data_IF_660951409978
#
_entry.id   IF_660951409978
#
_cell.length_a   1.000
_cell.length_b   1.000
_cell.length_c   1.000
_cell.angle_alpha   90.00
_cell.angle_beta   90.00
_cell.angle_gamma   90.00
#
_symmetry.space_group_name_H-M   'P 1'
#
loop_
_entity.id
_entity.type
_entity.pdbx_description
1 polymer ?
#
# COMPACT_ATOMS: atom_id res chain seq x y z
N UNK A 1 -7.09 -50.60 32.48
CA UNK A 1 -5.80 -49.97 32.86
C UNK A 1 -5.21 -50.38 31.19
N UNK A 2 -5.59 -49.43 30.14
CA UNK A 2 -5.49 -49.72 29.13
C UNK A 2 -4.76 -48.70 28.37
N UNK A 3 -3.35 -49.37 28.50
CA UNK A 3 -2.14 -48.15 27.49
C UNK A 3 -2.36 -47.36 26.13
N UNK A 4 -2.75 -46.56 26.03
CA UNK A 4 -2.83 -45.58 25.03
C UNK A 4 -1.57 -45.59 24.36
N UNK A 5 -1.32 -46.23 23.24
CA UNK A 5 0.00 -45.70 22.94
C UNK A 5 0.05 -44.38 21.46
N UNK A 6 0.32 -43.40 21.98
CA UNK A 6 0.46 -42.01 20.81
C UNK A 6 1.99 -42.35 19.95
N UNK A 7 1.13 -42.69 18.64
CA UNK A 7 1.36 -42.72 17.98
C UNK A 7 2.00 -41.30 17.22
N UNK A 8 3.44 -40.52 17.04
CA UNK A 8 3.61 -39.91 17.28
C UNK A 8 3.82 -39.87 15.08
N UNK A 9 3.36 -39.15 14.58
CA UNK A 9 3.53 -39.38 12.96
C UNK A 9 4.23 -37.84 12.64
N UNK A 10 5.48 -38.29 12.14
CA UNK A 10 6.80 -37.42 11.81
C UNK A 10 6.88 -36.16 11.27
N UNK A 11 7.55 -35.36 12.10
CA UNK A 11 7.56 -34.33 10.90
C UNK A 11 8.86 -34.63 10.02
N UNK A 12 7.85 -34.41 8.79
CA UNK A 12 8.95 -34.62 7.35
C UNK A 12 9.48 -33.29 7.44
N UNK A 13 11.04 -32.81 7.94
CA UNK A 13 11.41 -31.89 7.65
C UNK A 13 11.87 -31.76 5.87
N UNK A 14 10.78 -30.77 5.15
CA UNK A 14 11.24 -30.35 4.21
C UNK A 14 11.86 -29.38 3.61
N UNK A 15 12.94 -30.33 4.39
CA UNK A 15 14.85 -30.06 3.42
C UNK A 15 14.57 -29.67 2.08
N UNK A 16 14.33 -28.03 1.71
CA UNK A 16 14.63 -27.69 0.46
C UNK A 16 16.06 -28.14 0.02
N UNK A 17 16.16 -29.07 -0.25
CA UNK A 17 17.51 -29.37 -1.01
C UNK A 17 16.99 -28.99 -2.37
N UNK A 18 18.26 -27.48 -2.67
CA UNK A 18 18.82 -27.09 -3.23
C UNK A 18 19.60 -28.26 -4.59
N UNK A 19 19.12 -29.19 -5.16
CA UNK A 19 19.45 -29.56 -6.25
C UNK A 19 20.18 -28.24 -6.99
N UNK A 20 21.41 -28.11 -7.31
CA UNK A 20 22.40 -27.65 -8.32
C UNK A 20 22.42 -28.51 -9.52
N UNK A 21 21.06 -28.71 -9.83
CA UNK A 21 20.51 -29.13 -11.32
C UNK A 21 21.40 -27.78 -12.27
N UNK A 22 21.89 -28.13 -12.69
CA UNK A 22 22.50 -26.99 -14.21
C UNK A 22 21.19 -26.97 -15.22
N UNK A 23 20.11 -26.85 -14.85
CA UNK A 23 18.82 -27.00 -15.93
C UNK A 23 18.96 -25.49 -16.08
N UNK A 24 19.42 -25.06 -17.30
CA UNK A 24 19.08 -24.12 -18.33
C UNK A 24 17.56 -23.86 -18.29
N UNK A 25 16.98 -23.65 -17.23
CA UNK A 25 15.53 -23.26 -17.48
C UNK A 25 15.39 -22.07 -18.40
N UNK A 26 15.17 -21.96 -19.81
CA UNK A 26 14.88 -21.12 -20.72
C UNK A 26 13.67 -20.01 -19.85
N UNK A 27 13.87 -18.86 -19.26
CA UNK A 27 13.35 -17.93 -18.63
C UNK A 27 12.68 -17.46 -20.24
N UNK A 28 12.41 -17.99 -21.38
CA UNK A 28 11.58 -17.23 -21.89
C UNK A 28 10.62 -17.52 -21.52
N UNK A 29 9.76 -16.11 -21.57
CA UNK A 29 8.33 -16.40 -21.67
C UNK A 29 7.18 -16.20 -20.24
N UNK A 30 7.30 -15.16 -19.82
CA UNK A 30 6.14 -14.25 -19.33
C UNK A 30 6.56 -12.92 -19.38
N UNK A 31 7.11 -12.03 -20.41
CA UNK A 31 6.84 -11.25 -21.17
C UNK A 31 5.42 -11.20 -21.65
N UNK A 32 4.47 -10.80 -20.56
CA UNK A 32 2.96 -10.65 -21.12
C UNK A 32 3.61 -9.31 -22.06
N UNK A 33 3.25 -10.15 -23.65
CA UNK A 33 3.37 -9.02 -24.34
C UNK A 33 1.67 -7.98 -24.45
N UNK A 34 2.00 -7.20 -24.10
CA UNK A 34 0.91 -6.05 -23.48
C UNK A 34 0.96 -5.10 -25.48
N UNK A 35 1.92 -5.62 -26.69
CA UNK A 35 2.36 -5.42 -27.66
C UNK A 35 0.91 -5.70 -28.95
N UNK A 36 -0.33 -5.21 -28.54
CA UNK A 36 -1.38 -4.55 -29.75
C UNK A 36 -2.58 -4.00 -28.83
N UNK A 37 -2.37 -2.49 -28.76
CA UNK A 37 -3.57 -2.11 -29.02
C UNK A 37 -2.65 -0.08 -29.07
N UNK A 38 -1.39 0.25 -28.43
CA UNK A 38 -0.71 1.54 -28.44
C UNK A 38 0.03 1.81 -29.91
N UNK A 39 -0.24 1.07 -31.26
CA UNK A 39 0.36 1.76 -32.78
C UNK A 39 -0.49 2.69 -33.29
N UNK A 40 -0.51 4.04 -33.00
CA UNK A 40 -0.97 5.13 -33.35
C UNK A 40 -0.90 6.42 -32.62
N UNK A 41 0.21 7.15 -32.94
CA UNK A 41 0.40 8.60 -33.15
C UNK A 41 1.25 8.92 -31.60
N UNK A 42 2.68 8.78 -31.59
CA UNK A 42 3.89 10.01 -31.46
C UNK A 42 3.57 10.97 -32.49
N UNK A 43 2.49 11.58 -32.73
CA UNK A 43 2.67 13.09 -32.97
C UNK A 43 3.78 13.76 -32.12
N UNK A 44 4.70 14.40 -32.43
CA UNK A 44 5.56 15.38 -31.96
C UNK A 44 5.28 16.63 -31.83
N UNK A 45 4.44 16.63 -30.51
CA UNK A 45 4.28 18.00 -29.66
C UNK A 45 5.07 17.90 -28.71
N UNK A 46 6.02 19.21 -29.30
CA UNK A 46 6.48 19.70 -28.65
C UNK A 46 6.43 20.92 -27.92
N UNK A 47 5.19 20.89 -26.75
CA UNK A 47 4.88 21.68 -25.64
C UNK A 47 6.00 21.64 -24.87
N UNK A 48 6.31 23.27 -25.32
CA UNK A 48 7.29 24.05 -24.67
C UNK A 48 7.03 24.71 -23.38
N UNK A 49 6.49 23.77 -22.57
CA UNK A 49 5.68 23.48 -21.30
C UNK A 49 6.72 24.41 -20.33
N UNK A 50 6.68 25.91 -20.45
CA UNK A 50 6.73 26.57 -19.29
C UNK A 50 6.62 26.11 -17.82
N UNK A 51 7.32 25.78 -17.20
CA UNK A 51 6.98 25.33 -15.47
C UNK A 51 6.68 26.70 -14.81
N UNK A 52 5.45 27.22 -15.09
CA UNK A 52 4.89 27.92 -13.99
C UNK A 52 3.99 27.43 -13.03
N UNK A 53 4.63 26.30 -12.52
CA UNK A 53 4.06 25.51 -11.29
C UNK A 53 3.77 25.62 -9.94
N UNK A 54 3.80 27.07 -10.10
CA UNK A 54 4.05 27.50 -8.69
C UNK A 54 2.94 28.95 -8.30
N UNK A 55 1.95 29.22 -8.96
CA UNK A 55 0.36 30.05 -8.40
C UNK A 55 -0.73 29.52 -8.47
N UNK A 56 -1.02 27.82 -8.19
CA UNK A 56 -2.39 27.77 -8.21
C UNK A 56 -2.30 26.84 -7.09
N UNK A 57 -2.55 27.68 -5.63
CA UNK A 57 -2.88 27.19 -4.47
C UNK A 57 -4.32 27.86 -4.69
N UNK A 58 -5.71 26.80 -5.34
CA UNK A 58 -6.78 27.34 -5.06
C UNK A 58 -7.35 28.12 -3.70
N UNK A 59 -7.67 29.01 -3.75
CA UNK A 59 -7.99 29.95 -2.27
C UNK A 59 -9.17 28.92 -2.01
N UNK A 60 -8.72 27.97 -1.26
CA UNK A 60 -9.68 26.81 -0.08
C UNK A 60 -10.57 28.11 0.56
N UNK A 61 -11.88 28.00 0.36
CA UNK A 61 -12.70 28.94 1.30
C UNK A 61 -12.56 28.32 2.69
N UNK A 62 -11.89 29.08 3.53
CA UNK A 62 -12.06 28.33 4.61
C UNK A 62 -13.51 28.84 5.77
N UNK A 63 -13.70 27.09 5.32
CA UNK A 63 -15.18 26.91 6.26
C UNK A 63 -14.56 26.40 7.55
N UNK A 64 -14.47 27.20 8.08
CA UNK A 64 -13.95 26.74 9.50
C UNK A 64 -14.94 27.33 10.56
N UNK A 65 -15.45 26.72 11.66
CA UNK A 65 -16.63 27.25 12.42
C UNK A 65 -17.79 26.08 12.57
N UNK A 66 -18.33 25.28 13.20
CA UNK A 66 -19.17 25.20 13.82
C UNK A 66 -20.32 23.70 13.60
N UNK A 67 -19.49 22.89 13.51
CA UNK A 67 -20.06 21.56 13.53
C UNK A 67 -18.88 20.12 14.04
N UNK A 68 -18.85 19.98 14.96
CA UNK A 68 -18.11 19.42 15.70
C UNK A 68 -18.35 17.99 16.41
N UNK A 69 -19.71 17.79 16.40
CA UNK A 69 -20.12 16.27 17.14
C UNK A 69 -20.82 15.35 16.46
N UNK A 70 -21.11 15.20 15.06
CA UNK A 70 -21.72 14.25 14.44
C UNK A 70 -20.59 13.69 13.89
N UNK A 71 -20.05 12.15 13.79
CA UNK A 71 -20.69 11.16 14.52
C UNK A 71 -19.52 9.80 14.09
N UNK A 72 -19.14 9.30 15.22
CA UNK A 72 -18.20 8.34 14.69
C UNK A 72 -19.36 7.05 14.00
N UNK A 73 -20.78 7.24 14.06
CA UNK A 73 -21.32 6.24 13.10
C UNK A 73 -21.59 6.60 11.77
N UNK A 74 -20.84 7.79 11.17
CA UNK A 74 -20.97 8.41 9.88
C UNK A 74 -19.51 7.11 8.65
N UNK A 75 -18.71 6.65 10.31
CA UNK A 75 -17.80 6.14 9.22
C UNK A 75 -17.56 4.89 8.40
N UNK A 76 -18.89 4.41 8.46
CA UNK A 76 -19.14 2.75 7.65
C UNK A 76 -20.74 2.92 7.49
N UNK A 77 -21.14 4.45 7.07
CA UNK A 77 -22.21 4.44 6.05
C UNK A 77 -21.54 4.10 5.05
N UNK A 78 -22.39 3.58 4.10
CA UNK A 78 -22.23 3.35 2.61
C UNK A 78 -23.45 4.20 2.03
N UNK A 79 -22.93 4.78 0.52
CA UNK A 79 -23.89 5.99 -0.07
C UNK A 79 -25.12 4.51 -0.58
N UNK A 80 -25.97 5.07 -1.70
CA UNK A 80 -26.97 4.26 -2.39
C UNK A 80 -26.47 3.73 -3.50
N UNK A 81 -25.73 5.28 -4.30
CA UNK A 81 -24.59 4.55 -5.02
C UNK A 81 -23.71 3.42 -4.73
N UNK A 82 -23.18 3.90 -4.25
CA UNK A 82 -21.83 2.91 -3.32
C UNK A 82 -22.20 1.24 -3.08
N UNK A 83 -23.51 1.59 -2.36
CA UNK A 83 -24.13 -0.09 -2.38
C UNK A 83 -24.84 -0.41 -3.60
N UNK A 84 -25.19 -0.35 -4.51
CA UNK A 84 -25.74 -0.22 -6.05
C UNK A 84 -24.21 -0.84 -6.80
N UNK A 85 -22.97 -0.46 -6.30
CA UNK A 85 -21.27 -0.33 -7.37
C UNK A 85 -21.26 -1.99 -6.49
N UNK A 86 -21.31 -2.12 -5.24
CA UNK A 86 -21.00 -3.51 -4.64
C UNK A 86 -22.20 -4.26 -4.61
N UNK A 87 -23.47 -4.17 -5.00
CA UNK A 87 -24.14 -5.16 -5.20
C UNK A 87 -24.35 -6.19 -6.55
N UNK A 88 -23.67 -5.06 -7.70
CA UNK A 88 -23.37 -4.91 -9.26
C UNK A 88 -22.37 -6.12 -8.99
N UNK A 89 -20.99 -5.60 -8.02
CA UNK A 89 -19.66 -6.22 -8.37
C UNK A 89 -19.93 -7.81 -7.60
N UNK A 90 -20.85 -8.11 -6.57
CA UNK A 90 -21.40 -9.42 -6.26
C UNK A 90 -22.12 -10.30 -7.13
N UNK A 91 -23.32 -9.93 -7.79
CA UNK A 91 -23.69 -10.24 -8.88
C UNK A 91 -22.65 -10.84 -9.71
N UNK A 92 -21.85 -9.89 -10.52
CA UNK A 92 -20.81 -10.10 -10.87
C UNK A 92 -19.78 -11.34 -10.88
N UNK A 93 -19.13 -11.34 -9.88
CA UNK A 93 -18.50 -12.80 -9.21
C UNK A 93 -19.01 -13.95 -9.48
N UNK A 94 -20.34 -13.57 -8.82
CA UNK A 94 -20.77 -14.83 -8.56
C UNK A 94 -21.45 -16.00 -10.24
N UNK A 95 -21.46 -14.60 -10.86
CA UNK A 95 -21.94 -15.54 -12.10
C UNK A 95 -20.34 -15.98 -12.91
N UNK A 96 -19.28 -15.45 -12.94
CA UNK A 96 -17.65 -15.56 -13.16
C UNK A 96 -17.62 -17.02 -12.75
N UNK A 97 -17.51 -18.11 -14.00
CA UNK A 97 -16.96 -19.76 -13.54
C UNK A 97 -15.33 -19.22 -12.79
N UNK A 98 -14.74 -18.41 -13.22
CA UNK A 98 -13.64 -18.34 -12.29
C UNK A 98 -13.28 -17.83 -11.47
N UNK A 99 -14.57 -17.24 -10.85
CA UNK A 99 -14.53 -16.60 -9.59
C UNK A 99 -15.24 -17.22 -8.93
N UNK A 100 -15.50 -18.22 -8.85
CA UNK A 100 -16.38 -19.50 -8.00
C UNK A 100 -16.04 -19.81 -6.65
N UNK A 101 -14.73 -19.92 -6.20
CA UNK A 101 -13.30 -20.26 -5.42
C UNK A 101 -13.28 -18.42 -4.43
N UNK A 102 -13.50 -17.52 -4.69
CA UNK A 102 -12.90 -16.39 -3.96
C UNK A 102 -14.19 -16.01 -3.16
N UNK A 103 -13.82 -16.44 -1.87
CA UNK A 103 -14.24 -15.50 -0.77
C UNK A 103 -13.65 -14.34 -0.38
N UNK A 104 -14.54 -13.13 -0.54
CA UNK A 104 -14.26 -11.52 0.26
C UNK A 104 -15.29 -11.37 0.80
N UNK A 105 -14.93 -10.44 1.85
CA UNK A 105 -15.55 -10.15 2.87
C UNK A 105 -16.85 -8.86 2.50
N UNK A 106 -17.64 -8.51 3.19
CA UNK A 106 -18.23 -7.57 2.23
C UNK A 106 -17.55 -5.84 2.50
N UNK A 107 -17.35 -5.87 3.61
CA UNK A 107 -16.10 -4.83 3.81
C UNK A 107 -14.98 -4.96 2.84
N UNK A 108 -14.73 -5.55 1.92
CA UNK A 108 -13.67 -5.36 1.16
C UNK A 108 -14.35 -5.37 -0.30
N UNK A 109 -15.18 -5.83 -0.29
CA UNK A 109 -16.62 -5.53 -1.58
C UNK A 109 -16.38 -4.13 -1.86
N UNK A 110 -16.86 -3.79 -0.89
CA UNK A 110 -17.19 -2.56 -0.64
C UNK A 110 -15.68 -1.54 -0.98
N UNK A 111 -14.72 -1.70 -0.63
CA UNK A 111 -13.42 -0.80 -0.62
C UNK A 111 -13.48 -1.41 -2.22
N UNK A 112 -13.33 -2.04 -3.27
CA UNK A 112 -13.16 -2.27 -3.90
C UNK A 112 -13.81 -1.40 -5.22
N UNK A 113 -15.09 -1.26 -4.71
CA UNK A 113 -16.39 -0.73 -5.81
C UNK A 113 -16.24 0.67 -5.39
N UNK A 114 -15.74 1.16 -4.01
CA UNK A 114 -15.57 2.71 -4.01
C UNK A 114 -14.25 2.91 -4.63
N UNK A 115 -13.40 2.05 -4.52
CA UNK A 115 -11.67 2.71 -4.92
C UNK A 115 -11.66 2.73 -6.47
N UNK A 116 -12.10 1.78 -7.41
CA UNK A 116 -12.36 1.60 -8.56
C UNK A 116 -13.64 2.63 -8.97
N UNK A 117 -14.51 2.97 -8.38
CA UNK A 117 -15.95 4.11 -8.66
C UNK A 117 -16.64 3.21 -9.85
N UNK A 118 -17.13 2.30 -9.04
CA UNK A 118 -18.02 1.68 -10.32
C UNK A 118 -17.58 0.36 -11.34
N UNK A 119 -16.31 0.46 -11.55
CA UNK A 119 -15.72 -0.18 -12.48
C UNK A 119 -15.58 -1.51 -12.22
N UNK A 120 -16.91 -2.25 -12.62
CA UNK A 120 -16.72 -4.02 -12.45
C UNK A 120 -15.24 -4.43 -12.75
N UNK A 121 -15.42 -4.46 -14.02
CA UNK A 121 -14.02 -5.54 -14.55
C UNK A 121 -12.83 -5.31 -13.63
N UNK A 122 -12.14 -3.97 -13.60
CA UNK A 122 -11.01 -3.31 -12.86
C UNK A 122 -10.85 -3.65 -10.93
N UNK A 123 -12.35 -3.90 -10.40
CA UNK A 123 -12.53 -4.46 -9.55
C UNK A 123 -12.37 -6.20 -9.28
N UNK A 124 -12.51 -6.43 -10.09
CA UNK A 124 -12.73 -8.19 -10.26
C UNK A 124 -11.42 -8.48 -10.65
N UNK A 125 -10.83 -8.04 -11.42
CA UNK A 125 -9.42 -7.95 -11.56
C UNK A 125 -8.55 -7.64 -10.58
N UNK A 126 -8.75 -6.96 -9.37
CA UNK A 126 -7.66 -6.76 -8.44
C UNK A 126 -8.51 -7.23 -7.60
N UNK A 127 -9.59 -8.12 -7.22
CA UNK A 127 -9.82 -9.01 -6.23
C UNK A 127 -8.90 -10.27 -6.34
N UNK A 128 -9.39 -10.56 -7.86
CA UNK A 128 -8.49 -12.24 -8.52
C UNK A 128 -7.00 -12.03 -7.51
N UNK A 129 -6.36 -10.71 -8.07
CA UNK A 129 -4.74 -10.63 -7.91
C UNK A 129 -4.63 -10.81 -6.16
N UNK A 130 -5.93 -9.94 -5.87
CA UNK A 130 -5.38 -10.05 -4.16
C UNK A 130 -5.76 -11.58 -3.40
N UNK A 131 -6.87 -12.32 -4.10
CA UNK A 131 -6.93 -13.78 -3.78
C UNK A 131 -5.87 -14.56 -3.92
N UNK A 132 -5.13 -14.05 -5.29
CA UNK A 132 -4.07 -15.31 -5.15
C UNK A 132 -2.65 -14.60 -4.74
N UNK A 133 -2.53 -13.86 -4.58
CA UNK A 133 -1.78 -12.77 -2.98
C UNK A 133 -2.08 -13.59 -1.65
N UNK A 134 -3.02 -14.00 -1.55
CA UNK A 134 -3.57 -13.85 -0.14
C UNK A 134 -2.74 -15.54 0.37
N UNK A 135 -3.36 -16.17 -0.98
CA UNK A 135 -2.90 -17.95 -1.47
C UNK A 135 -1.30 -18.10 -1.06
N UNK A 136 -0.84 -17.32 -2.28
CA UNK A 136 0.90 -17.55 -2.31
C UNK A 136 1.51 -16.93 -1.10
N UNK A 137 0.86 -16.28 -0.02
CA UNK A 137 1.42 -15.50 1.37
C UNK A 137 1.20 -16.07 2.25
N UNK A 138 0.06 -17.11 2.07
CA UNK A 138 -0.96 -17.09 3.65
C UNK A 138 -1.65 -16.25 4.51
N UNK A 139 -1.70 -15.53 3.89
CA UNK A 139 -2.85 -13.87 4.55
C UNK A 139 -4.31 -14.81 4.99
N UNK A 140 -4.51 -14.88 6.32
CA UNK A 140 -5.20 -15.55 6.99
C UNK A 140 -6.66 -14.41 7.54
N UNK A 141 -5.87 -13.27 7.52
CA UNK A 141 -6.68 -11.64 8.32
C UNK A 141 -7.36 -11.76 9.60
N UNK A 142 -6.83 -12.59 10.36
CA UNK A 142 -6.91 -12.86 11.52
C UNK A 142 -5.85 -11.11 12.57
N UNK A 143 -6.36 -10.88 13.86
CA UNK A 143 -5.17 -9.58 14.09
C UNK A 143 -4.03 -9.77 14.70
N UNK A 144 -4.63 -11.88 15.28
CA UNK A 144 -2.87 -11.66 15.57
C UNK A 144 -1.79 -11.72 14.62
N UNK A 145 -2.57 -12.60 13.41
CA UNK A 145 -1.91 -12.43 12.39
C UNK A 145 -1.20 -11.05 12.17
N UNK A 146 -1.97 -10.13 11.80
CA UNK A 146 -2.08 -8.62 11.19
C UNK A 146 -1.22 -8.45 12.25
N UNK A 147 -0.99 -8.50 13.46
CA UNK A 147 -0.08 -8.00 14.47
C UNK A 147 1.36 -8.21 14.51
N UNK A 148 1.01 -9.55 14.20
CA UNK A 148 2.77 -10.39 13.73
C UNK A 148 3.80 -9.74 12.77
N UNK A 149 2.56 -9.70 11.40
CA UNK A 149 3.61 -9.48 10.51
C UNK A 149 3.62 -7.75 10.38
N UNK A 150 3.06 -6.90 11.08
CA UNK A 150 3.13 -5.55 11.18
C UNK A 150 4.94 -5.10 11.97
N UNK A 151 4.57 -6.28 13.36
CA UNK A 151 6.27 -6.60 14.39
C UNK A 151 7.60 -6.55 13.20
N UNK A 152 7.32 -7.95 12.44
CA UNK A 152 8.38 -8.59 11.73
C UNK A 152 8.69 -7.55 10.25
N UNK A 153 7.42 -6.52 10.25
CA UNK A 153 8.18 -5.94 9.25
C UNK A 153 8.79 -4.64 9.79
N UNK A 154 8.31 -4.23 11.07
CA UNK A 154 9.05 -3.32 11.38
C UNK A 154 10.69 -3.59 12.11
N UNK A 155 10.66 -4.17 12.09
CA UNK A 155 12.11 -5.30 12.87
C UNK A 155 12.78 -5.32 11.43
N UNK A 156 12.35 -5.58 10.30
CA UNK A 156 13.05 -6.16 9.25
C UNK A 156 13.59 -4.35 8.65
N UNK A 157 12.33 -3.73 8.75
CA UNK A 157 12.91 -2.20 8.64
C UNK A 157 12.70 -0.86 9.48
N UNK A 158 13.96 -1.50 10.37
CA UNK A 158 13.74 -0.60 11.64
C UNK A 158 13.93 1.13 10.96
N UNK A 159 12.49 1.69 11.89
CA UNK A 159 12.65 3.61 11.68
C UNK A 159 12.41 3.77 9.99
N UNK A 160 11.74 2.77 9.80
CA UNK A 160 10.80 3.46 8.06
C UNK A 160 10.19 3.72 8.10
N UNK A 161 8.45 3.09 9.19
CA UNK A 161 8.08 3.90 9.32
C UNK A 161 8.06 4.70 10.72
N UNK A 162 7.90 6.08 11.23
CA UNK A 162 7.71 7.05 11.72
C UNK A 162 6.22 7.25 12.39
N UNK A 163 5.42 7.19 11.84
CA UNK A 163 4.25 7.41 12.26
C UNK A 163 2.68 6.98 10.98
N UNK A 164 1.37 6.92 12.35
CA UNK A 164 0.25 6.51 11.72
C UNK A 164 -0.64 7.14 12.40
N UNK A 165 -1.28 8.12 11.82
CA UNK A 165 -2.83 8.85 12.36
C UNK A 165 -3.78 9.00 12.20
N UNK A 166 -4.94 9.25 12.86
CA UNK A 166 -5.63 9.84 11.84
C UNK A 166 -6.03 11.35 12.03
N UNK A 167 -6.04 11.78 10.84
CA UNK A 167 -6.74 13.52 11.09
C UNK A 167 -8.31 13.61 10.43
N UNK A 168 -8.37 13.68 12.13
CA UNK A 168 -10.05 13.69 12.58
C UNK A 168 -11.11 14.95 11.51
N UNK A 169 -10.27 15.83 11.43
CA UNK A 169 -10.72 17.32 10.22
C UNK A 169 -11.42 16.70 9.29
N UNK A 170 -10.56 15.88 8.46
CA UNK A 170 -10.74 15.19 7.42
C UNK A 170 -11.12 14.17 6.86
N UNK A 171 -10.93 13.46 8.21
CA UNK A 171 -11.55 11.95 8.33
C UNK A 171 -10.82 11.38 7.42
N UNK A 172 -9.24 11.46 7.44
CA UNK A 172 -8.68 10.57 6.37
C UNK A 172 -7.06 10.19 7.49
N UNK A 173 -6.47 9.19 7.53
CA UNK A 173 -5.46 8.54 7.96
C UNK A 173 -4.02 9.23 6.90
N UNK A 174 -3.47 9.52 7.86
CA UNK A 174 -1.27 10.34 7.41
C UNK A 174 -0.49 9.29 8.21
N UNK A 175 0.14 8.68 6.92
CA UNK A 175 1.41 7.90 7.45
C UNK A 175 2.42 8.77 7.01
N UNK A 176 3.51 8.81 7.73
CA UNK A 176 4.79 8.87 7.85
C UNK A 176 5.77 8.14 8.02
N UNK A 177 6.62 8.27 6.85
CA UNK A 177 8.06 7.16 6.38
C UNK A 177 9.06 7.95 5.94
N UNK A 178 10.37 7.29 6.69
CA UNK A 178 11.53 8.00 6.42
C UNK A 178 12.51 7.18 5.32
N UNK A 179 12.13 7.32 4.43
CA UNK A 179 12.74 6.75 3.31
C UNK A 179 14.16 6.25 3.09
N UNK A 180 15.21 7.68 4.06
CA UNK A 180 16.51 7.16 4.24
C UNK A 180 16.78 6.08 5.28
N UNK A 181 15.24 5.59 5.71
CA UNK A 181 15.66 3.94 6.56
C UNK A 181 15.40 2.93 5.86
N UNK A 182 14.51 3.07 4.76
CA UNK A 182 14.40 1.78 3.90
C UNK A 182 15.46 1.23 3.16
N UNK A 183 15.40 -0.44 3.37
CA UNK A 183 17.08 -0.83 2.92
C UNK A 183 16.37 -2.11 2.35
N UNK A 184 15.91 -2.04 0.63
CA UNK A 184 15.34 -3.03 0.07
C UNK A 184 16.35 -4.33 -0.11
N UNK A 185 18.36 -4.19 0.54
CA UNK A 185 18.79 -5.59 0.92
C UNK A 185 18.14 -6.05 1.58
N UNK A 186 17.56 -6.07 2.83
CA UNK A 186 16.87 -6.54 3.54
C UNK A 186 15.82 -7.61 3.52
N UNK A 187 15.51 -7.47 1.88
CA UNK A 187 14.47 -7.93 1.14
C UNK A 187 14.68 -8.99 -0.03
N UNK A 188 16.04 -9.72 0.36
CA UNK A 188 16.84 -10.32 -0.67
C UNK A 188 15.98 -11.84 -0.97
N UNK A 189 15.74 -12.61 0.21
CA UNK A 189 15.33 -13.94 -0.05
C UNK A 189 13.76 -13.93 0.03
N UNK A 190 13.24 -15.42 -0.41
CA UNK A 190 11.65 -15.82 -0.43
C UNK A 190 11.14 -15.18 0.70
N UNK A 191 11.66 -16.05 1.85
CA UNK A 191 11.08 -15.68 3.38
C UNK A 191 10.83 -14.04 3.43
N UNK A 192 12.21 -13.45 3.34
CA UNK A 192 12.23 -11.65 3.55
C UNK A 192 11.24 -11.12 2.83
N UNK A 193 11.38 -11.40 1.24
CA UNK A 193 10.33 -10.65 0.80
C UNK A 193 8.64 -11.02 1.35
N UNK A 194 8.12 -12.32 1.93
CA UNK A 194 7.19 -12.83 2.56
C UNK A 194 6.56 -11.78 3.63
N UNK A 195 7.53 -11.20 4.54
CA UNK A 195 7.48 -10.57 6.10
C UNK A 195 7.07 -9.21 5.29
N UNK A 196 7.78 -8.71 4.45
CA UNK A 196 7.61 -7.07 3.76
C UNK A 196 6.45 -7.13 3.41
N UNK A 197 5.80 -8.24 2.29
CA UNK A 197 4.39 -8.14 1.76
C UNK A 197 3.65 -8.22 2.77
N UNK A 198 3.42 -9.28 3.66
CA UNK A 198 2.52 -9.56 4.47
C UNK A 198 2.62 -8.45 5.24
N UNK A 199 3.32 -7.86 5.68
CA UNK A 199 3.79 -6.67 6.77
C UNK A 199 3.28 -5.43 5.84
N UNK A 200 3.16 -4.98 4.66
CA UNK A 200 2.70 -3.80 4.09
C UNK A 200 1.65 -4.18 3.62
N UNK A 201 0.95 -5.27 3.49
CA UNK A 201 -0.70 -5.76 3.52
C UNK A 201 -1.26 -5.69 4.61
N UNK A 202 -1.33 -5.39 5.83
CA UNK A 202 -1.45 -5.40 7.14
C UNK A 202 -1.36 -3.64 7.51
N UNK A 203 -0.12 -3.21 7.33
CA UNK A 203 0.01 -1.95 7.40
C UNK A 203 -1.03 -1.08 6.67
N UNK A 204 -1.16 -1.13 5.45
CA UNK A 204 -1.93 -0.80 4.44
C UNK A 204 -3.90 -0.79 4.99
N UNK A 205 -4.07 -1.85 5.58
CA UNK A 205 -5.22 -2.13 6.25
C UNK A 205 -5.65 -1.18 7.47
N UNK A 206 -4.66 -1.31 7.96
CA UNK A 206 -4.27 -0.29 9.18
C UNK A 206 -4.99 1.20 8.96
N UNK A 207 -4.40 1.46 7.99
CA UNK A 207 -5.01 3.02 7.00
C UNK A 207 -5.94 3.04 6.85
N UNK A 208 -6.99 1.69 6.25
CA UNK A 208 -8.56 1.77 5.97
C UNK A 208 -9.13 0.98 6.69
N UNK A 209 -9.57 1.58 8.13
CA UNK A 209 -10.34 0.56 9.22
C UNK A 209 -11.28 1.21 8.91
N UNK A 210 -12.39 2.33 7.90
CA UNK A 210 -13.44 2.40 7.55
C UNK A 210 -13.92 3.15 6.25
N UNK A 211 -15.00 2.57 5.84
CA UNK A 211 -15.02 3.40 4.60
C UNK A 211 -15.34 5.14 4.38
N UNK A 212 -15.28 5.42 5.34
CA UNK A 212 -14.89 6.92 5.24
C UNK A 212 -13.06 7.46 5.16
N UNK A 213 -12.69 6.29 5.83
CA UNK A 213 -11.44 6.14 4.80
C UNK A 213 -10.84 6.10 3.56
N UNK A 214 -11.05 5.21 3.48
CA UNK A 214 -11.23 4.41 1.87
C UNK A 214 -11.63 5.61 0.66
N UNK A 215 -12.88 6.05 1.28
CA UNK A 215 -12.96 7.92 0.54
C UNK A 215 -12.64 8.59 0.22
N UNK A 216 -11.51 8.97 1.12
CA UNK A 216 -10.94 10.33 1.42
C UNK A 216 -9.34 10.21 0.90
N UNK A 217 -9.62 8.39 0.99
CA UNK A 217 -7.94 8.06 0.57
C UNK A 217 -7.03 8.53 1.68
N UNK A 218 -5.31 7.83 1.82
CA UNK A 218 -4.73 8.25 2.60
C UNK A 218 -3.79 9.18 1.98
N UNK A 219 -3.01 10.30 2.99
CA UNK A 219 -2.26 11.30 3.16
C UNK A 219 -0.69 10.22 3.89
N UNK A 220 -0.15 10.16 2.59
CA UNK A 220 1.08 9.73 2.42
C UNK A 220 2.31 10.82 2.63
N UNK A 221 3.21 10.91 3.80
CA UNK A 221 3.94 11.72 3.97
C UNK A 221 5.49 11.39 3.98
N UNK A 222 6.15 11.36 2.88
CA UNK A 222 7.55 10.50 2.76
C UNK A 222 8.86 11.68 3.23
N UNK A 223 9.46 11.37 3.96
CA UNK A 223 10.49 11.88 4.40
C UNK A 223 12.07 11.31 3.51
N UNK A 224 12.55 12.10 2.78
CA UNK A 224 13.72 11.79 1.83
C UNK A 224 14.77 12.33 2.24
N UNK A 225 15.12 13.14 3.68
CA UNK A 225 16.21 13.88 4.30
C UNK A 225 17.04 12.26 4.70
N UNK A 226 18.15 12.31 3.70
CA UNK A 226 19.42 11.41 4.04
C UNK A 226 19.09 10.07 3.03
N UNK A 227 18.29 9.89 2.08
CA UNK A 227 18.46 9.27 1.21
C UNK A 227 19.28 9.13 -0.11
N UNK A 228 19.72 8.02 -0.52
CA UNK A 228 20.60 8.05 -1.67
C UNK A 228 20.51 5.94 -2.39
N UNK A 229 21.13 6.13 -3.31
CA UNK A 229 21.18 4.92 -4.50
C UNK A 229 21.06 3.66 -3.18
N UNK A 230 21.44 3.61 -2.26
CA UNK A 230 21.19 2.52 -1.25
C UNK A 230 19.83 1.95 -1.28
N UNK A 231 18.87 3.13 -0.94
CA UNK A 231 17.10 3.03 -0.94
C UNK A 231 16.47 2.42 -1.54
N UNK A 232 17.22 2.75 -2.57
CA UNK A 232 16.59 1.75 -4.13
C UNK A 232 16.63 0.92 -5.21
N UNK A 233 15.81 0.39 -5.17
CA UNK A 233 16.36 -0.75 -6.43
C UNK A 233 14.49 -0.94 -6.99
N UNK A 234 14.88 -0.75 -8.16
CA UNK A 234 13.52 -0.77 -9.15
C UNK A 234 13.01 -2.31 -9.71
N UNK A 235 13.76 -3.29 -9.47
CA UNK A 235 13.23 -4.46 -9.47
C UNK A 235 12.33 -4.81 -7.91
N UNK A 236 12.96 -4.51 -7.15
CA UNK A 236 11.81 -4.63 -6.04
C UNK A 236 10.65 -3.83 -6.07
N UNK A 237 10.64 -2.83 -6.45
CA UNK A 237 9.20 -1.42 -7.15
C UNK A 237 8.38 -2.57 -7.98
N UNK A 238 8.95 -2.76 -8.93
CA UNK A 238 8.23 -3.81 -10.10
C UNK A 238 7.67 -4.95 -9.32
N UNK A 239 7.84 -5.69 -9.19
CA UNK A 239 7.53 -6.67 -7.49
C UNK A 239 7.02 -6.23 -6.94
N UNK A 240 6.78 -5.34 -6.24
CA UNK A 240 5.66 -5.12 -5.00
C UNK A 240 4.25 -4.42 -5.71
N UNK A 241 4.58 -3.74 -6.81
CA UNK A 241 3.58 -3.20 -7.62
C UNK A 241 3.02 -4.24 -8.12
N UNK A 242 3.60 -5.46 -9.01
CA UNK A 242 3.08 -6.49 -9.55
C UNK A 242 2.70 -7.40 -8.47
N UNK A 243 2.92 -7.61 -7.85
CA UNK A 243 2.15 -8.90 -6.63
C UNK A 243 1.23 -8.32 -5.51
N UNK A 244 1.49 -6.65 -5.37
CA UNK A 244 0.62 -6.20 -4.35
C UNK A 244 0.11 -4.85 -4.61
N UNK A 245 1.00 -3.82 -4.64
CA UNK A 245 0.59 -2.67 -4.41
C UNK A 245 -0.55 -1.87 -5.64
N UNK A 246 -0.69 -2.69 -6.70
CA UNK A 246 -1.05 -2.94 -8.23
C UNK A 246 -2.58 -3.54 -7.92
N UNK A 247 -2.82 -4.36 -6.51
CA UNK A 247 -4.14 -4.69 -6.76
C UNK A 247 -4.94 -4.60 -5.27
N UNK A 248 -3.98 -3.91 -4.37
CA UNK A 248 -4.51 -3.72 -3.01
C UNK A 248 -5.67 -2.36 -3.39
N UNK A 249 -6.65 -2.24 -2.57
CA UNK A 249 -8.09 -1.39 -3.16
C UNK A 249 -7.33 0.12 -2.35
N UNK A 250 -5.74 0.47 -2.49
CA UNK A 250 -6.14 1.62 -1.54
C UNK A 250 -6.22 2.70 -2.42
N UNK A 251 -6.67 4.21 -2.03
CA UNK A 251 -6.79 5.33 -2.59
C UNK A 251 -5.72 6.34 -1.97
N UNK A 252 -4.98 6.66 -2.51
CA UNK A 252 -4.14 7.91 -2.18
C UNK A 252 -4.64 9.60 -1.94
N UNK A 253 -5.19 10.26 -1.26
CA UNK A 253 -5.25 11.58 -1.24
C UNK A 253 -3.98 12.13 -1.96
N UNK A 254 -3.19 12.15 -1.34
CA UNK A 254 -1.72 12.72 -1.69
C UNK A 254 -0.66 11.96 -0.78
N UNK A 255 0.56 12.29 -1.93
CA UNK A 255 1.62 11.59 -1.66
C UNK A 255 2.86 12.73 -1.69
N UNK A 256 3.04 13.00 -0.55
CA UNK A 256 4.43 14.41 -0.23
C UNK A 256 5.34 13.88 -0.01
N UNK A 257 6.40 14.15 -0.94
CA UNK A 257 8.15 13.58 -1.04
C UNK A 257 8.81 14.72 -0.06
N UNK A 258 9.02 15.35 0.97
CA UNK A 258 9.59 16.48 2.04
C UNK A 258 10.74 16.08 1.76
N UNK A 259 11.56 17.23 1.73
CA UNK A 259 12.68 17.51 1.68
C UNK A 259 13.75 16.31 0.45
N UNK A 260 13.11 16.07 -0.62
CA UNK A 260 13.44 15.29 -1.48
C UNK A 260 14.78 16.04 -2.16
N UNK A 261 15.72 14.63 -1.84
CA UNK A 261 16.67 14.64 -2.87
C UNK A 261 17.01 14.81 -4.52
N UNK A 262 17.93 14.87 -5.48
CA UNK A 262 17.93 14.85 -6.98
C UNK A 262 17.92 13.32 -6.77
N UNK A 263 18.33 12.40 -6.16
CA UNK A 263 18.22 10.94 -6.09
C UNK A 263 17.15 10.55 -6.42
N UNK A 264 16.03 11.16 -5.12
CA UNK A 264 14.49 11.00 -5.49
C UNK A 264 13.61 11.15 -6.57
N UNK A 265 13.96 12.37 -7.24
CA UNK A 265 13.17 13.12 -8.17
C UNK A 265 13.22 11.97 -9.62
N UNK A 266 14.64 11.07 -9.58
CA UNK A 266 15.37 9.91 -10.44
C UNK A 266 14.39 8.77 -10.50
N UNK A 267 14.16 8.30 -9.10
CA UNK A 267 13.72 7.17 -8.55
C UNK A 267 12.22 7.75 -8.94
N UNK A 268 11.74 8.64 -8.54
CA UNK A 268 9.86 8.59 -9.34
C UNK A 268 9.86 8.60 -10.71
N UNK A 269 11.00 9.22 -11.51
CA UNK A 269 10.86 9.53 -12.79
C UNK A 269 10.84 7.81 -13.55
N UNK A 270 11.44 7.00 -12.68
CA UNK A 270 11.86 5.32 -12.89
C UNK A 270 10.74 4.66 -12.32
N UNK A 271 9.48 5.34 -11.24
CA UNK A 271 8.81 4.30 -10.93
C UNK A 271 7.59 4.89 -11.53
N UNK A 272 7.47 5.57 -12.51
CA UNK A 272 6.10 6.32 -13.04
C UNK A 272 5.73 5.32 -14.15
N UNK A 273 6.67 4.31 -14.80
CA UNK A 273 6.01 3.56 -16.02
C UNK A 273 5.30 2.11 -15.42
N UNK A 274 5.52 2.20 -13.80
CA UNK A 274 5.13 0.50 -12.92
C UNK A 274 3.25 1.40 -12.36
N UNK A 275 4.00 2.61 -11.91
CA UNK A 275 2.17 3.36 -10.85
C UNK A 275 1.27 3.41 -12.22
N UNK A 276 0.20 3.00 -11.88
CA UNK A 276 -1.56 3.76 -12.11
C UNK A 276 -1.34 5.53 -12.07
N UNK A 277 -1.85 5.95 -13.09
CA UNK A 277 -2.06 7.32 -13.02
C UNK A 277 -3.17 7.83 -12.08
N UNK A 278 -3.38 6.98 -11.12
CA UNK A 278 -3.97 7.55 -9.75
C UNK A 278 -3.28 8.23 -8.88
N UNK A 279 -2.14 7.23 -8.66
CA UNK A 279 -0.89 7.31 -7.68
C UNK A 279 0.29 8.50 -8.17
N UNK A 280 0.30 8.61 -9.53
CA UNK A 280 1.37 9.63 -10.08
C UNK A 280 0.55 10.61 -10.49
N UNK A 281 -0.99 10.89 -10.04
CA UNK A 281 -1.16 12.15 -10.13
C UNK A 281 -1.28 12.98 -8.80
N UNK A 282 -1.04 12.08 -7.48
CA UNK A 282 -0.92 12.78 -6.34
C UNK A 282 -0.24 12.74 -5.65
N UNK A 283 1.35 12.55 -6.63
CA UNK A 283 2.71 12.44 -5.50
C UNK A 283 2.97 14.00 -6.13
N UNK A 284 3.43 14.67 -5.04
CA UNK A 284 4.33 16.18 -4.92
C UNK A 284 6.02 15.94 -4.61
N UNK A 285 6.36 16.33 -5.69
CA UNK A 285 8.17 16.46 -5.08
C UNK A 285 8.80 17.26 -4.42
N UNK A 286 9.79 17.40 -3.67
CA UNK A 286 10.59 18.76 -3.11
C UNK A 286 9.91 19.97 -2.53
N UNK A 287 8.90 19.05 -1.50
CA UNK A 287 7.66 19.67 -0.73
C UNK A 287 8.40 20.15 0.67
N UNK A 288 8.24 21.69 1.08
CA UNK A 288 8.62 22.08 2.11
C UNK A 288 7.92 22.41 2.75
N UNK A 289 8.09 22.17 3.96
CA UNK A 289 7.25 22.40 5.12
C UNK A 289 8.01 23.34 5.88
N UNK A 290 7.10 24.99 5.70
CA UNK A 290 7.05 26.02 6.72
C UNK A 290 7.08 25.89 8.11
N UNK A 291 6.40 25.24 8.74
CA UNK A 291 5.98 24.57 9.92
C UNK A 291 7.43 23.74 10.66
N UNK A 292 8.47 23.49 9.94
CA UNK A 292 9.46 22.68 10.56
C UNK A 292 10.95 22.73 9.86
N UNK A 293 11.75 22.75 10.67
CA UNK A 293 13.01 23.42 9.66
C UNK A 293 14.07 21.91 9.85
N UNK A 294 13.48 21.07 10.87
CA UNK A 294 14.33 19.64 11.04
C UNK A 294 13.53 18.35 10.39
N UNK A 295 14.68 17.56 10.51
CA UNK A 295 14.04 16.02 9.92
C UNK A 295 12.50 15.93 10.83
N UNK A 296 11.72 15.32 9.97
CA UNK A 296 10.60 14.93 10.75
C UNK A 296 10.38 13.79 11.93
N UNK A 297 11.30 13.00 11.83
CA UNK A 297 11.87 12.00 12.69
C UNK A 297 12.05 12.98 14.10
N UNK A 298 12.70 13.73 14.26
CA UNK A 298 12.72 14.62 15.50
C UNK A 298 11.47 14.76 16.66
N UNK A 299 10.17 14.64 15.76
CA UNK A 299 8.87 15.59 16.01
C UNK A 299 7.89 14.33 16.65
N UNK A 300 8.15 13.01 15.96
CA UNK A 300 7.41 11.63 16.56
C UNK A 300 8.90 11.14 17.33
N UNK A 301 9.97 10.97 17.83
CA UNK A 301 10.99 10.44 18.65
C UNK A 301 10.73 10.81 19.79
N UNK A 302 10.39 12.66 19.77
CA UNK A 302 10.12 13.49 21.20
C UNK A 302 8.72 13.34 22.01
N UNK A 303 7.88 13.16 20.93
CA UNK A 303 6.17 12.62 21.57
C UNK A 303 6.60 11.43 22.77
N UNK A 304 7.42 10.58 21.91
CA UNK A 304 7.15 9.15 23.10
C UNK A 304 8.23 9.15 24.56
N UNK A 305 9.17 10.37 24.28
CA UNK A 305 9.48 10.72 25.59
C UNK A 305 9.29 11.39 26.90
N UNK A 306 7.53 11.96 26.07
CA UNK A 306 7.15 12.38 27.16
C UNK A 306 6.04 12.07 27.60
N UNK A 307 5.68 10.54 27.15
CA UNK A 307 4.79 10.06 28.00
C UNK A 307 5.01 9.42 29.44
N UNK A 308 4.21 9.72 30.29
CA UNK A 308 4.53 9.40 32.07
C UNK A 308 4.93 7.60 31.73
N UNK A 309 5.89 7.69 31.98
CA UNK A 309 6.23 6.17 32.45
C UNK A 309 5.39 5.41 33.74
N UNK A 310 4.41 4.80 33.40
CA UNK A 310 3.81 4.18 33.89
C UNK A 310 4.24 3.80 35.16
N UNK A 311 4.30 4.42 36.11
CA UNK A 311 5.03 4.38 37.67
C UNK A 311 4.28 2.81 38.12
N UNK A 312 5.10 1.75 38.10
CA UNK A 312 4.50 0.73 38.62
C UNK A 312 4.24 0.57 39.50
N UNK A 313 2.80 0.35 40.12
CA UNK A 313 1.75 0.15 41.29
C UNK A 313 1.91 -1.13 41.67
#
# INVERSE_FOLDING_TARGET
MEEIQVVRDGQDELAWQSDDDENETDTEGLLWNDEEDHAARAEDDDDDDNNDYNARSKKRKSRDDDEEEEGLGILMVITAEERQWAETLQEALEQREDCGHITISNMELVQHAIVEEGNIEKAIERIKRMHEFRLKYQIEDTVEQGEQCIRDFMEQQPGFSLNLDQCVRHNHFVHVIDFAKFNPRKVYLPKDWKVFLSGIHYYLSALNPTLSAVRNGVLGIMECEGMGWHNFCLDFERRLWYEHAGAYPAKFHEISWVRSPLVANVFFSLLKPIMNDAVRKVVHLGVLTNAYEGRSIRLFLNRLQRLPTREKS
#
